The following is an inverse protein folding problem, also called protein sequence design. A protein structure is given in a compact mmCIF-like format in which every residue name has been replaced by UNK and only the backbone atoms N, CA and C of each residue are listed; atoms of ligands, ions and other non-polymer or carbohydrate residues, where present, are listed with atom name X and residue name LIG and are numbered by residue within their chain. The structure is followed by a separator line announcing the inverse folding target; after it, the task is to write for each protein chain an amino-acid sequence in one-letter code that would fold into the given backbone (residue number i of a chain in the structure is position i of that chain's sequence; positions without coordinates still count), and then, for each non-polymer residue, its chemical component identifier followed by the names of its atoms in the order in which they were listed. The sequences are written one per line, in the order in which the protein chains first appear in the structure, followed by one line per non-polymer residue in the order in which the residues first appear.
data_IF_945291670428
#
_entry.id   IF_945291670428
#
_cell.length_a   1.000
_cell.length_b   1.000
_cell.length_c   1.000
_cell.angle_alpha   90.00
_cell.angle_beta   90.00
_cell.angle_gamma   90.00
#
_symmetry.space_group_name_H-M   'P 1'
#
loop_
_entity.id
_entity.type
_entity.pdbx_description
1 polymer ?
#
# COMPACT_ATOMS: atom_id res chain seq x y z
N UNK A 1 -8.49 40.93 36.25
CA UNK A 1 -6.81 40.44 36.26
C UNK A 1 -7.29 38.99 36.80
N UNK A 2 -7.31 37.87 36.36
CA UNK A 2 -6.16 37.19 36.55
C UNK A 2 -6.22 36.39 37.42
N UNK A 3 -6.15 34.42 37.66
CA UNK A 3 -6.28 33.61 36.88
C UNK A 3 -6.52 32.40 37.66
N UNK A 4 -7.22 31.46 37.08
CA UNK A 4 -7.37 30.17 37.46
C UNK A 4 -6.71 28.96 36.96
N UNK A 5 -6.11 28.61 37.94
CA UNK A 5 -4.80 27.50 36.97
C UNK A 5 -5.73 25.91 37.74
N UNK A 6 -6.18 25.69 36.14
CA UNK A 6 -6.83 23.95 36.28
C UNK A 6 -6.11 23.19 36.06
N UNK A 7 -5.53 22.24 37.11
CA UNK A 7 -4.62 21.48 36.83
C UNK A 7 -5.50 20.48 35.79
N UNK A 8 -5.42 20.08 34.76
CA UNK A 8 -5.66 18.37 34.28
C UNK A 8 -5.06 17.08 34.56
N UNK A 9 -5.90 16.63 35.21
CA UNK A 9 -5.46 15.14 35.49
C UNK A 9 -5.78 14.72 34.12
N UNK A 10 -5.24 13.86 33.77
CA UNK A 10 -5.04 12.64 32.71
C UNK A 10 -6.00 11.67 33.49
N UNK A 11 -6.77 11.14 32.75
CA UNK A 11 -7.49 10.12 32.96
C UNK A 11 -7.12 8.71 32.20
N UNK A 12 -7.20 7.59 32.87
CA UNK A 12 -6.53 6.68 31.88
C UNK A 12 -7.53 5.90 32.02
N UNK A 13 -8.39 5.37 30.57
CA UNK A 13 -9.07 4.39 30.08
C UNK A 13 -9.03 3.07 31.51
N UNK A 14 -8.53 2.91 32.36
CA UNK A 14 -8.70 1.99 32.91
C UNK A 14 -9.62 2.20 34.10
N UNK A 15 -9.72 3.75 35.04
CA UNK A 15 -10.49 4.37 36.43
C UNK A 15 -11.60 4.04 35.93
N UNK A 16 -11.98 4.20 34.49
CA UNK A 16 -13.48 4.04 34.38
C UNK A 16 -14.21 1.98 34.21
N UNK A 17 -13.58 1.45 34.36
CA UNK A 17 -13.30 0.00 34.36
C UNK A 17 -13.56 -0.02 35.78
N UNK A 18 -12.52 -0.04 36.56
CA UNK A 18 -12.54 -0.04 38.09
C UNK A 18 -14.14 0.47 38.85
N UNK A 19 -14.41 1.67 38.45
CA UNK A 19 -16.19 2.19 39.04
C UNK A 19 -17.00 1.42 38.81
N UNK A 20 -16.65 0.86 36.97
CA UNK A 20 -17.75 0.11 36.43
C UNK A 20 -18.07 -1.61 37.12
N UNK A 21 -16.92 -2.16 37.83
CA UNK A 21 -16.39 -2.99 38.44
C UNK A 21 -16.87 -2.76 39.75
N UNK A 22 -17.23 -1.87 40.26
CA UNK A 22 -17.72 -1.88 41.65
C UNK A 22 -19.15 -2.12 42.02
N UNK A 23 -19.79 -1.49 40.22
CA UNK A 23 -21.23 -1.69 40.44
C UNK A 23 -21.69 -3.46 40.01
N UNK A 24 -20.44 -3.64 39.37
CA UNK A 24 -21.16 -5.55 38.90
C UNK A 24 -21.44 -6.44 40.45
N UNK A 25 -20.47 -6.36 41.55
CA UNK A 25 -20.69 -7.22 42.49
C UNK A 25 -21.46 -7.16 43.48
N UNK A 26 -22.74 -6.02 43.68
CA UNK A 26 -23.51 -5.59 44.64
C UNK A 26 -25.11 -6.49 43.97
N UNK A 27 -25.27 -6.55 42.78
CA UNK A 27 -26.90 -6.81 42.03
C UNK A 27 -26.77 -8.39 41.73
N UNK A 28 -27.05 -9.38 42.41
CA UNK A 28 -27.52 -10.66 41.84
C UNK A 28 -29.12 -10.44 41.42
N UNK A 29 -29.60 -10.51 40.20
CA UNK A 29 -31.04 -10.67 39.76
C UNK A 29 -31.21 -9.26 39.25
N UNK A 30 -30.80 -8.16 38.66
CA UNK A 30 -31.34 -7.82 37.37
C UNK A 30 -30.60 -6.75 36.80
N UNK A 31 -30.33 -7.02 35.28
CA UNK A 31 -29.60 -6.20 34.46
C UNK A 31 -30.39 -4.50 34.41
N UNK A 32 -29.53 -3.30 35.10
CA UNK A 32 -30.08 -1.80 35.49
C UNK A 32 -30.21 -1.55 33.40
N UNK A 33 -31.30 -1.18 33.38
CA UNK A 33 -31.44 -0.30 32.20
C UNK A 33 -29.79 1.17 31.75
N UNK A 34 -29.75 0.78 30.91
CA UNK A 34 -28.47 1.64 30.53
C UNK A 34 -29.29 2.42 29.56
N UNK A 35 -29.54 3.60 29.79
CA UNK A 35 -30.18 4.60 29.05
C UNK A 35 -29.58 4.91 28.39
N UNK A 36 -29.34 5.36 26.89
CA UNK A 36 -28.69 6.07 25.80
C UNK A 36 -27.68 6.37 25.80
N UNK A 37 -26.25 5.44 25.43
CA UNK A 37 -25.08 5.27 24.95
C UNK A 37 -25.15 5.16 23.57
N UNK A 38 -24.92 5.29 22.47
CA UNK A 38 -25.20 4.84 20.69
C UNK A 38 -24.63 3.52 20.58
N UNK A 39 -23.16 3.21 21.27
CA UNK A 39 -22.75 2.07 21.18
C UNK A 39 -23.11 1.00 21.58
N UNK A 40 -23.86 1.17 22.69
CA UNK A 40 -24.48 0.13 23.29
C UNK A 40 -25.71 -1.01 22.26
N UNK A 41 -26.40 0.64 21.91
CA UNK A 41 -27.11 -0.10 20.80
C UNK A 41 -26.60 -1.16 19.82
N UNK A 42 -25.54 -1.02 19.31
CA UNK A 42 -25.01 -1.78 18.06
C UNK A 42 -24.67 -3.02 18.38
N UNK A 43 -24.24 -2.84 19.67
CA UNK A 43 -23.83 -4.24 20.49
C UNK A 43 -25.56 -5.04 20.55
N UNK A 44 -25.90 -4.76 21.55
CA UNK A 44 -27.90 -5.01 21.82
C UNK A 44 -27.99 -5.57 20.14
N UNK A 45 -28.41 -4.52 19.93
CA UNK A 45 -28.81 -5.03 17.90
C UNK A 45 -28.03 -6.47 17.66
N UNK A 46 -26.59 -6.16 17.30
CA UNK A 46 -25.80 -7.34 16.74
C UNK A 46 -26.20 -8.54 18.17
N UNK A 47 -26.53 -8.77 19.10
CA UNK A 47 -26.83 -9.49 20.31
C UNK A 47 -28.10 -10.23 20.01
N UNK A 48 -29.26 -9.39 19.73
CA UNK A 48 -30.44 -10.05 19.14
C UNK A 48 -30.35 -10.16 17.91
N UNK A 49 -29.92 -9.98 17.03
CA UNK A 49 -30.21 -10.76 15.55
C UNK A 49 -30.63 -9.38 15.25
N UNK A 50 -30.53 -8.38 15.40
CA UNK A 50 -31.22 -7.27 14.95
C UNK A 50 -30.79 -6.56 13.85
N UNK A 51 -31.00 -7.25 12.76
CA UNK A 51 -30.55 -6.55 11.30
C UNK A 51 -30.84 -5.27 11.01
N UNK A 52 -31.94 -5.18 11.16
CA UNK A 52 -32.58 -3.64 10.78
C UNK A 52 -31.92 -2.19 11.15
N UNK A 53 -31.41 -2.68 12.78
CA UNK A 53 -31.29 -2.18 14.21
C UNK A 53 -29.96 -1.70 13.41
N UNK A 54 -29.13 -2.99 13.30
CA UNK A 54 -27.39 -2.69 12.93
C UNK A 54 -27.14 -1.78 12.18
N UNK A 55 -28.16 -2.07 10.60
CA UNK A 55 -28.08 -1.14 9.65
C UNK A 55 -28.35 0.47 10.21
N UNK A 56 -29.31 0.73 11.09
CA UNK A 56 -29.72 2.25 11.46
C UNK A 56 -28.70 2.74 12.43
N UNK A 57 -28.02 1.88 13.06
CA UNK A 57 -26.91 2.39 14.13
C UNK A 57 -25.98 2.51 13.33
N UNK A 58 -25.69 1.69 12.43
CA UNK A 58 -24.48 2.04 11.43
C UNK A 58 -24.43 2.87 10.52
N UNK A 59 -25.78 3.83 10.32
CA UNK A 59 -25.66 4.82 9.45
C UNK A 59 -25.27 6.33 10.44
N UNK A 60 -25.31 6.04 11.13
CA UNK A 60 -25.12 7.24 12.51
C UNK A 60 -24.00 7.29 13.36
N UNK A 61 -23.62 6.27 13.40
CA UNK A 61 -22.26 6.19 14.65
C UNK A 61 -21.15 6.73 13.41
N UNK A 62 -20.18 7.37 14.39
CA UNK A 62 -18.89 7.86 13.72
C UNK A 62 -17.74 5.86 14.14
N UNK A 63 -17.07 6.19 13.19
CA UNK A 63 -16.09 4.64 12.49
C UNK A 63 -15.43 4.20 14.12
N UNK A 64 -15.15 5.36 14.98
CA UNK A 64 -13.89 4.94 16.39
C UNK A 64 -15.26 4.00 16.72
N UNK A 65 -16.42 4.06 17.33
CA UNK A 65 -17.37 4.07 17.91
C UNK A 65 -18.09 2.26 17.37
N UNK A 66 -17.72 1.49 15.96
CA UNK A 66 -17.59 0.57 15.73
C UNK A 66 -16.99 -0.86 16.09
N UNK A 67 -15.68 -0.37 17.02
CA UNK A 67 -14.65 -1.34 17.60
C UNK A 67 -14.77 -1.35 19.12
N UNK A 68 -15.75 -0.88 19.35
CA UNK A 68 -15.63 -0.40 20.62
C UNK A 68 -16.19 -1.80 21.53
N UNK A 69 -14.79 -2.46 22.84
CA UNK A 69 -15.23 -3.35 23.33
C UNK A 69 -15.27 -3.12 24.75
N UNK A 70 -16.58 -3.89 24.58
CA UNK A 70 -17.77 -3.71 25.67
C UNK A 70 -17.51 -4.48 27.10
N UNK A 71 -16.96 -4.53 28.20
CA UNK A 71 -16.22 -4.98 28.96
C UNK A 71 -17.76 -5.92 29.98
N UNK A 72 -17.82 -7.12 30.61
CA UNK A 72 -16.14 -7.54 30.95
C UNK A 72 -14.91 -8.38 30.25
N UNK A 73 -16.20 -8.50 29.07
CA UNK A 73 -15.37 -9.78 27.91
C UNK A 73 -14.67 -8.87 26.72
N UNK A 74 -14.38 -7.88 26.57
CA UNK A 74 -13.78 -7.10 25.76
C UNK A 74 -14.30 -7.23 24.46
N UNK A 75 -15.40 -8.03 24.17
CA UNK A 75 -16.08 -8.12 23.01
C UNK A 75 -16.38 -7.15 21.98
N UNK A 76 -16.33 -7.22 21.42
CA UNK A 76 -16.93 -6.06 19.96
C UNK A 76 -18.05 -6.53 19.07
N UNK A 77 -19.09 -5.71 18.90
CA UNK A 77 -20.32 -5.90 17.93
C UNK A 77 -19.92 -7.05 16.97
N UNK A 78 -18.60 -7.21 16.36
CA UNK A 78 -18.22 -8.43 15.67
C UNK A 78 -18.12 -9.43 16.05
N UNK A 79 -17.72 -9.32 17.39
CA UNK A 79 -17.24 -10.73 18.03
C UNK A 79 -18.75 -11.70 18.22
N UNK A 80 -19.95 -10.49 18.91
CA UNK A 80 -21.60 -10.92 19.39
C UNK A 80 -21.59 -11.79 17.77
N UNK A 81 -21.60 -10.63 16.48
CA UNK A 81 -22.25 -11.10 15.10
C UNK A 81 -22.38 -12.69 14.83
N UNK A 82 -20.53 -12.71 15.17
CA UNK A 82 -19.83 -13.94 14.61
C UNK A 82 -20.59 -15.30 15.91
N UNK A 83 -20.54 -15.12 17.21
CA UNK A 83 -21.23 -16.25 18.09
C UNK A 83 -22.76 -16.43 17.29
N UNK A 84 -22.77 -15.72 17.18
CA UNK A 84 -24.39 -15.80 16.60
C UNK A 84 -24.61 -16.09 14.72
N UNK A 85 -23.36 -16.76 14.48
CA UNK A 85 -23.05 -16.88 12.99
C UNK A 85 -24.36 -16.25 12.21
N UNK A 86 -24.25 -14.95 12.52
CA UNK A 86 -25.58 -14.45 11.44
C UNK A 86 -24.72 -13.61 10.43
N UNK A 87 -24.29 -14.16 8.76
CA UNK A 87 -23.84 -13.80 7.88
C UNK A 87 -23.55 -11.86 7.34
N UNK A 88 -25.46 -12.00 7.68
CA UNK A 88 -25.72 -10.80 6.79
C UNK A 88 -25.32 -9.52 8.04
N UNK A 89 -24.87 -9.84 9.30
CA UNK A 89 -24.84 -9.17 10.33
C UNK A 89 -23.12 -8.83 10.19
N UNK A 90 -22.37 -9.63 10.40
CA UNK A 90 -21.09 -9.84 9.90
C UNK A 90 -20.78 -9.16 8.60
N UNK A 91 -21.73 -9.60 7.73
CA UNK A 91 -20.72 -8.85 6.37
C UNK A 91 -20.91 -7.32 6.70
N UNK A 92 -22.34 -6.99 6.92
CA UNK A 92 -22.80 -5.42 7.44
C UNK A 92 -21.47 -4.62 8.28
N UNK A 93 -21.40 -5.35 8.81
CA UNK A 93 -19.62 -4.64 10.09
C UNK A 93 -18.45 -4.81 9.58
N UNK A 94 -18.43 -5.97 8.87
CA UNK A 94 -17.15 -6.03 7.68
C UNK A 94 -17.13 -4.43 7.07
N UNK A 95 -18.38 -4.52 6.00
CA UNK A 95 -18.32 -3.91 5.34
C UNK A 95 -17.88 -2.02 5.86
N UNK A 96 -18.45 -1.81 6.85
CA UNK A 96 -18.30 -0.86 7.74
C UNK A 96 -17.12 -0.95 8.39
N UNK A 97 -16.37 -1.46 8.01
CA UNK A 97 -14.93 -1.62 8.03
C UNK A 97 -14.41 -2.07 10.12
N UNK A 98 -15.83 -2.77 10.78
CA UNK A 98 -14.84 -3.41 11.75
C UNK A 98 -13.66 -3.99 11.63
N UNK A 99 -13.06 -3.80 12.84
CA UNK A 99 -11.30 -4.18 13.02
C UNK A 99 -11.58 -5.74 13.19
N UNK A 100 -10.93 -6.59 12.52
CA UNK A 100 -10.68 -8.25 12.40
C UNK A 100 -10.12 -8.58 13.85
N UNK A 101 -8.98 -7.71 13.74
CA UNK A 101 -7.73 -7.90 14.73
C UNK A 101 -8.08 -7.62 16.24
N UNK A 102 -8.72 -7.15 16.65
CA UNK A 102 -9.71 -6.64 17.82
C UNK A 102 -9.59 -8.67 18.99
N UNK A 103 -9.19 -8.52 19.75
CA UNK A 103 -9.42 -9.40 20.91
C UNK A 103 -9.93 -9.36 21.88
N UNK A 104 -11.04 -10.31 22.62
CA UNK A 104 -11.81 -10.37 23.16
C UNK A 104 -11.10 -10.53 24.93
N UNK A 105 -11.40 -10.48 25.99
CA UNK A 105 -10.50 -11.23 26.99
C UNK A 105 -10.00 -12.62 27.16
N UNK A 106 -10.85 -13.73 26.24
CA UNK A 106 -10.09 -14.70 25.88
C UNK A 106 -8.91 -14.51 25.17
N UNK A 107 -8.43 -13.28 24.65
CA UNK A 107 -7.36 -13.47 23.53
C UNK A 107 -8.21 -14.08 21.98
N UNK A 108 -9.32 -13.68 21.71
CA UNK A 108 -9.78 -14.67 20.88
C UNK A 108 -10.11 -13.07 19.68
N UNK A 109 -9.59 -13.30 18.67
CA UNK A 109 -10.42 -12.59 17.78
C UNK A 109 -11.92 -12.72 17.05
N UNK A 110 -12.92 -12.19 16.41
CA UNK A 110 -13.82 -12.42 16.11
C UNK A 110 -14.28 -13.62 15.06
N UNK A 111 -13.36 -14.05 13.66
CA UNK A 111 -13.21 -15.37 13.61
C UNK A 111 -13.23 -16.72 13.70
N UNK A 112 -12.49 -16.50 14.69
CA UNK A 112 -12.27 -17.47 16.01
C UNK A 112 -13.07 -17.77 16.71
N UNK A 113 -14.78 -17.53 16.63
CA UNK A 113 -16.03 -17.64 17.51
C UNK A 113 -16.81 -18.20 16.33
N UNK A 114 -16.32 -18.25 14.73
CA UNK A 114 -17.42 -18.73 13.78
C UNK A 114 -17.13 -20.75 14.05
N UNK A 115 -18.09 -21.17 13.81
CA UNK A 115 -18.84 -22.54 14.13
C UNK A 115 -18.57 -23.40 12.71
N UNK A 116 -18.72 -22.63 11.68
CA UNK A 116 -18.68 -23.07 10.28
C UNK A 116 -17.12 -22.17 9.65
N UNK A 117 -16.87 -22.93 8.60
CA UNK A 117 -16.02 -22.67 7.63
C UNK A 117 -16.57 -21.17 6.69
N UNK A 118 -18.11 -21.53 6.56
CA UNK A 118 -18.57 -20.33 5.49
C UNK A 118 -18.69 -19.13 6.75
N UNK A 119 -18.88 -19.07 7.61
CA UNK A 119 -18.18 -17.96 8.51
C UNK A 119 -17.17 -17.67 8.74
N UNK A 120 -16.39 -18.53 8.69
CA UNK A 120 -14.76 -18.01 9.11
C UNK A 120 -14.37 -17.36 7.39
N UNK A 121 -15.13 -18.01 6.38
CA UNK A 121 -13.92 -17.55 5.08
C UNK A 121 -14.67 -15.75 5.13
N UNK A 122 -15.68 -15.44 5.96
CA UNK A 122 -16.31 -14.13 5.43
C UNK A 122 -15.03 -13.10 6.40
N UNK A 123 -14.14 -13.45 6.98
CA UNK A 123 -13.00 -12.73 7.53
C UNK A 123 -11.88 -12.48 6.73
N UNK A 124 -12.15 -13.67 5.13
CA UNK A 124 -11.05 -13.51 4.38
C UNK A 124 -10.92 -11.82 3.45
N UNK A 125 -10.05 -11.91 2.68
CA UNK A 125 -10.19 -10.75 1.87
C UNK A 125 -11.03 -11.91 0.77
N UNK A 126 -12.12 -10.61 0.01
CA UNK A 126 -12.85 -10.95 -0.99
C UNK A 126 -11.98 -10.97 -2.44
N UNK A 127 -11.81 -11.83 -3.36
CA UNK A 127 -10.96 -11.72 -4.47
C UNK A 127 -10.89 -10.68 -5.12
N UNK A 128 -12.18 -10.26 -5.48
CA UNK A 128 -12.53 -9.13 -5.94
C UNK A 128 -11.84 -7.27 -5.59
N UNK A 129 -11.03 -7.38 -4.32
CA UNK A 129 -11.00 -6.20 -2.96
C UNK A 129 -9.44 -6.54 -3.22
N UNK A 130 -8.77 -7.77 -3.58
CA UNK A 130 -7.21 -7.58 -3.20
C UNK A 130 -6.40 -7.59 -4.24
N UNK A 131 -5.05 -6.47 -3.41
CA UNK A 131 -4.08 -5.59 -3.91
C UNK A 131 -2.98 -6.59 -4.48
N UNK A 132 -3.01 -7.83 -4.82
CA UNK A 132 -2.43 -8.88 -5.38
C UNK A 132 -2.77 -8.87 -7.28
N UNK A 133 -4.14 -8.40 -7.56
CA UNK A 133 -4.77 -8.76 -8.81
C UNK A 133 -4.50 -7.34 -9.69
N UNK A 134 -4.03 -7.11 -10.68
CA UNK A 134 -4.35 -5.92 -11.46
C UNK A 134 -5.31 -5.63 -12.31
N UNK A 135 -6.01 -4.84 -11.97
CA UNK A 135 -7.56 -4.51 -12.14
C UNK A 135 -7.04 -3.41 -13.18
N UNK A 136 -7.02 -3.77 -14.06
CA UNK A 136 -7.23 -2.96 -15.19
C UNK A 136 -8.27 -2.26 -16.03
N UNK A 137 -9.53 -2.90 -15.23
CA UNK A 137 -10.99 -2.73 -15.34
C UNK A 137 -12.05 -1.83 -14.84
N UNK A 138 -11.85 -1.49 -13.82
CA UNK A 138 -12.27 -0.73 -13.20
C UNK A 138 -12.19 1.03 -13.27
N UNK A 139 -11.46 1.72 -14.31
CA UNK A 139 -10.97 2.20 -14.58
C UNK A 139 -12.21 2.93 -15.23
N UNK A 140 -13.38 3.46 -14.29
CA UNK A 140 -14.04 4.33 -15.02
C UNK A 140 -13.75 5.70 -15.26
N UNK A 141 -13.37 6.17 -16.17
CA UNK A 141 -12.45 7.35 -16.38
C UNK A 141 -13.41 8.58 -15.65
N UNK A 142 -14.15 8.22 -15.19
CA UNK A 142 -15.06 9.75 -14.36
C UNK A 142 -15.34 9.35 -13.22
N UNK A 143 -14.50 9.25 -12.36
CA UNK A 143 -14.76 9.54 -10.74
C UNK A 143 -13.64 10.19 -10.28
N UNK A 144 -12.14 9.81 -10.47
CA UNK A 144 -10.87 10.12 -10.63
C UNK A 144 -10.89 11.28 -11.27
N UNK A 145 -11.50 12.67 -11.06
CA UNK A 145 -11.46 13.87 -11.53
C UNK A 145 -9.86 14.56 -11.94
N UNK A 146 -8.87 13.70 -12.78
CA UNK A 146 -8.08 14.17 -12.82
C UNK A 146 -7.67 15.60 -13.12
N UNK A 147 -7.15 15.98 -11.61
CA UNK A 147 -5.81 17.14 -11.85
C UNK A 147 -5.12 16.70 -12.54
N UNK A 148 -5.83 16.58 -14.21
CA UNK A 148 -4.84 17.03 -15.23
C UNK A 148 -3.18 17.89 -14.93
N UNK A 149 -2.48 16.67 -14.28
CA UNK A 149 -1.39 17.54 -14.19
C UNK A 149 -0.67 17.49 -15.21
N UNK A 150 -1.12 18.01 -15.89
CA UNK A 150 0.20 18.07 -17.57
C UNK A 150 1.68 18.75 -16.73
N UNK A 151 2.19 18.29 -16.74
CA UNK A 151 3.83 18.36 -17.05
C UNK A 151 4.21 18.39 -18.57
N UNK A 152 4.38 19.40 -18.80
CA UNK A 152 4.83 19.67 -20.12
C UNK A 152 6.29 19.68 -21.02
N UNK A 153 6.94 19.18 -19.45
CA UNK A 153 8.70 18.84 -19.84
C UNK A 153 8.47 17.17 -20.03
N UNK A 154 7.30 16.61 -19.75
CA UNK A 154 7.07 14.76 -19.95
C UNK A 154 6.04 14.35 -20.88
N UNK A 155 6.15 13.99 -22.04
CA UNK A 155 5.47 13.91 -22.58
C UNK A 155 4.72 12.64 -22.59
N UNK A 156 4.27 12.40 -20.83
CA UNK A 156 3.87 10.73 -20.53
C UNK A 156 2.77 11.19 -19.75
N UNK A 157 1.69 12.37 -20.45
CA UNK A 157 0.82 12.66 -19.48
C UNK A 157 -0.64 12.28 -20.02
N UNK A 158 -0.29 11.10 -21.09
CA UNK A 158 -2.09 10.78 -21.82
C UNK A 158 -2.03 9.33 -22.20
N UNK A 159 -1.16 8.33 -21.86
CA UNK A 159 -1.37 6.97 -21.56
C UNK A 159 -1.37 6.55 -20.43
N UNK A 160 -2.13 6.08 -19.61
CA UNK A 160 -2.67 5.16 -18.88
C UNK A 160 -1.93 3.64 -18.67
N UNK A 161 -1.56 3.38 -19.39
CA UNK A 161 -0.05 2.24 -19.89
C UNK A 161 1.19 2.23 -18.78
N UNK A 162 0.60 1.56 -17.73
CA UNK A 162 1.50 0.97 -17.05
C UNK A 162 2.60 1.69 -16.37
N UNK A 163 2.23 2.07 -15.36
CA UNK A 163 3.27 2.34 -14.26
C UNK A 163 3.93 1.08 -13.64
N UNK A 164 5.13 0.46 -14.65
CA UNK A 164 6.06 -0.71 -14.24
C UNK A 164 6.16 -0.47 -12.92
N UNK A 165 5.69 -1.52 -12.02
CA UNK A 165 6.07 -2.00 -10.38
C UNK A 165 7.63 -1.94 -10.57
N UNK A 166 8.23 -2.79 -11.21
CA UNK A 166 9.54 -3.38 -11.67
C UNK A 166 9.83 -2.57 -12.89
N UNK A 167 11.37 -2.18 -12.94
CA UNK A 167 11.77 -1.47 -14.13
C UNK A 167 12.86 -2.65 -14.31
N UNK A 168 12.68 -3.31 -15.72
CA UNK A 168 14.06 -4.01 -16.70
C UNK A 168 14.82 -2.81 -16.50
N UNK A 169 16.48 -3.43 -16.08
CA UNK A 169 17.30 -1.74 -16.33
C UNK A 169 18.32 -3.10 -16.10
N UNK A 170 19.55 -2.57 -17.01
CA UNK A 170 21.11 -3.33 -17.32
C UNK A 170 22.15 -2.86 -16.01
N UNK A 171 21.70 -1.73 -15.36
CA UNK A 171 21.91 -0.76 -14.25
C UNK A 171 21.45 -0.68 -12.99
N UNK A 172 20.50 -1.95 -13.23
CA UNK A 172 19.11 -2.07 -11.87
C UNK A 172 19.73 -2.26 -10.38
N UNK A 173 20.74 -2.82 -10.27
CA UNK A 173 21.69 -2.78 -8.94
C UNK A 173 22.10 -1.36 -8.32
N UNK A 174 23.07 -0.53 -9.14
CA UNK A 174 23.17 0.65 -9.65
C UNK A 174 22.29 1.11 -9.04
N UNK A 175 21.09 1.65 -9.71
CA UNK A 175 20.03 2.25 -9.42
C UNK A 175 19.53 2.13 -8.22
N UNK A 176 19.21 0.70 -7.71
CA UNK A 176 18.53 0.86 -6.24
C UNK A 176 19.49 0.86 -5.03
N UNK A 177 20.68 0.98 -5.38
CA UNK A 177 21.68 1.36 -4.58
C UNK A 177 21.37 2.95 -4.33
N UNK A 178 21.88 3.58 -5.76
CA UNK A 178 21.40 5.18 -5.91
C UNK A 178 20.30 5.48 -4.98
N UNK A 179 18.70 5.01 -5.42
CA UNK A 179 17.92 5.03 -4.60
C UNK A 179 17.69 5.28 -3.01
N UNK A 180 18.57 3.97 -2.89
CA UNK A 180 18.42 3.69 -1.19
C UNK A 180 19.43 4.60 -0.52
N UNK A 181 20.37 4.67 -1.39
CA UNK A 181 21.59 6.41 -0.68
C UNK A 181 21.14 7.05 0.06
N UNK A 182 20.27 8.17 -1.38
CA UNK A 182 19.97 9.11 -1.05
C UNK A 182 18.81 8.95 -0.12
N UNK A 183 18.10 7.94 0.27
CA UNK A 183 17.00 7.38 1.63
C UNK A 183 18.14 7.05 2.63
N UNK A 184 19.33 7.15 2.52
CA UNK A 184 19.48 6.87 3.88
C UNK A 184 19.99 8.00 4.88
N UNK A 185 19.35 7.92 6.15
CA UNK A 185 19.43 8.53 7.29
C UNK A 185 20.80 9.24 7.87
N UNK A 186 20.68 10.26 8.34
CA UNK A 186 22.07 11.12 8.64
C UNK A 186 22.61 10.10 9.84
N UNK A 187 21.56 10.01 10.33
CA UNK A 187 21.73 9.10 11.84
C UNK A 187 20.89 8.17 12.05
N UNK A 188 20.92 7.18 12.72
CA UNK A 188 19.57 6.24 13.31
C UNK A 188 18.28 7.26 13.68
N UNK A 189 17.37 6.63 13.01
CA UNK A 189 15.61 7.59 12.90
C UNK A 189 15.60 8.26 14.23
N UNK A 190 15.97 9.18 14.83
CA UNK A 190 15.58 9.31 16.23
C UNK A 190 14.19 9.65 16.36
N UNK A 191 13.23 9.50 17.45
CA UNK A 191 12.00 9.59 17.82
C UNK A 191 11.18 10.67 17.46
N UNK A 192 12.16 12.32 17.14
CA UNK A 192 12.07 13.47 16.48
C UNK A 192 11.77 13.09 15.21
N UNK A 193 12.90 12.51 14.15
CA UNK A 193 12.86 12.44 13.28
C UNK A 193 11.90 11.81 12.45
N UNK A 194 11.34 10.47 13.15
CA UNK A 194 9.94 9.93 13.12
C UNK A 194 8.73 10.84 12.91
N UNK A 195 8.58 11.15 13.80
CA UNK A 195 7.45 12.50 14.17
C UNK A 195 7.37 13.55 13.18
N UNK A 196 8.61 13.90 12.84
CA UNK A 196 8.36 14.98 11.84
C UNK A 196 8.03 14.33 10.11
N UNK A 197 8.78 13.15 9.93
CA UNK A 197 8.13 12.25 8.31
C UNK A 197 6.58 12.15 8.75
N UNK A 198 6.14 11.70 9.60
CA UNK A 198 4.60 11.55 10.32
C UNK A 198 3.86 12.41 10.21
N UNK A 199 4.28 13.57 10.60
CA UNK A 199 3.26 14.97 10.34
C UNK A 199 3.19 15.31 9.26
N UNK A 200 4.77 15.34 7.74
CA UNK A 200 4.70 15.61 6.79
C UNK A 200 3.90 14.68 6.14
N UNK A 201 4.09 13.34 6.30
CA UNK A 201 2.75 12.06 5.38
C UNK A 201 1.39 12.60 5.68
N UNK A 202 1.09 12.94 7.02
CA UNK A 202 -0.27 12.95 7.31
C UNK A 202 -0.58 14.16 6.49
N UNK A 203 0.07 15.42 6.74
CA UNK A 203 -0.24 16.88 6.04
C UNK A 203 -0.25 17.18 4.72
N UNK A 204 0.58 16.72 3.97
CA UNK A 204 1.40 16.57 2.72
C UNK A 204 0.65 15.82 1.65
N UNK A 205 1.09 14.17 2.34
CA UNK A 205 0.70 13.67 1.05
C UNK A 205 -1.50 12.81 1.48
N UNK A 206 -0.97 12.69 2.40
CA UNK A 206 -3.00 11.93 3.42
C UNK A 206 -3.70 13.05 2.67
N UNK A 207 -3.93 14.02 3.53
CA UNK A 207 -4.94 14.71 3.61
C UNK A 207 -5.19 15.36 2.20
N UNK A 208 -3.99 15.52 1.20
CA UNK A 208 -4.07 16.13 -0.38
C UNK A 208 -4.74 14.73 -1.08
N UNK A 209 -4.22 13.28 -1.49
CA UNK A 209 -4.23 12.24 -2.26
C UNK A 209 -5.76 11.49 -1.53
N UNK A 210 -6.09 11.28 -0.37
CA UNK A 210 -7.15 10.28 -0.25
C UNK A 210 -8.40 10.96 -0.99
N UNK A 211 -8.67 12.54 -1.09
CA UNK A 211 -10.23 13.11 -1.34
C UNK A 211 -10.91 12.26 -2.46
N UNK A 212 -10.16 11.84 -3.05
CA UNK A 212 -10.69 10.71 -4.48
C UNK A 212 -10.75 9.14 -4.27
N UNK A 213 -11.02 8.55 -3.02
CA UNK A 213 -10.96 7.81 -2.42
C UNK A 213 -12.40 7.09 -1.78
N UNK A 214 -13.74 6.08 -1.42
CA UNK A 214 -14.63 6.04 -1.61
C UNK A 214 -14.70 6.63 0.26
N UNK A 215 -15.72 7.04 1.07
CA UNK A 215 -15.99 7.58 2.23
C UNK A 215 -15.22 6.54 3.25
N UNK A 216 -15.66 5.67 3.27
CA UNK A 216 -14.86 4.70 4.16
C UNK A 216 -13.64 4.34 4.36
N UNK A 217 -12.60 3.92 2.74
CA UNK A 217 -11.49 3.74 2.84
C UNK A 217 -10.58 5.20 3.22
N UNK A 218 -11.17 6.40 2.74
CA UNK A 218 -10.59 7.43 3.25
C UNK A 218 -10.92 7.69 4.97
N UNK A 219 -11.41 7.66 5.63
CA UNK A 219 -11.78 7.65 6.91
C UNK A 219 -11.12 6.42 7.65
N UNK A 220 -10.58 5.24 7.09
CA UNK A 220 -9.81 4.39 7.31
C UNK A 220 -8.37 4.40 7.66
N UNK A 221 -7.62 5.10 6.27
CA UNK A 221 -6.79 4.99 6.20
C UNK A 221 -6.41 6.44 6.67
N UNK A 222 -7.13 7.46 7.11
CA UNK A 222 -6.71 8.45 7.52
C UNK A 222 -6.35 8.14 9.56
N UNK A 223 -7.67 7.63 9.73
CA UNK A 223 -7.06 7.00 11.10
C UNK A 223 -5.98 6.08 11.80
N UNK A 224 -5.22 5.38 10.37
CA UNK A 224 -4.16 4.76 10.58
C UNK A 224 -2.93 5.34 10.79
N UNK A 225 -2.89 6.60 9.87
CA UNK A 225 -1.80 7.32 9.72
C UNK A 225 -1.80 8.67 10.79
N UNK A 226 -3.10 8.96 11.39
CA UNK A 226 -3.29 9.49 12.72
C UNK A 226 -2.96 8.64 13.88
N UNK A 227 -3.12 7.51 13.75
CA UNK A 227 -2.66 6.41 14.88
C UNK A 227 -0.85 6.21 14.73
N UNK A 228 -0.51 6.30 13.86
CA UNK A 228 1.29 6.13 13.61
C UNK A 228 1.17 7.80 14.20
N UNK A 229 1.00 9.14 13.94
CA UNK A 229 1.23 9.56 14.12
C UNK A 229 1.46 10.22 15.72
N UNK A 230 0.24 9.51 16.58
CA UNK A 230 0.10 9.98 17.90
C UNK A 230 0.76 8.92 18.89
N UNK A 231 0.65 7.70 18.06
CA UNK A 231 1.52 6.97 18.93
C UNK A 231 2.80 6.58 18.88
N UNK A 232 3.45 7.01 17.51
CA UNK A 232 4.52 7.38 17.31
C UNK A 232 4.99 5.49 16.45
N UNK A 233 4.07 4.95 15.97
CA UNK A 233 3.87 3.65 15.52
C UNK A 233 3.71 3.38 14.25
N UNK A 234 5.08 3.10 13.32
CA UNK A 234 5.40 3.09 12.17
C UNK A 234 4.41 2.03 11.28
N UNK A 235 4.50 0.87 12.28
CA UNK A 235 3.78 -0.05 11.49
C UNK A 235 1.83 -0.04 10.85
N UNK A 236 1.54 1.23 11.28
CA UNK A 236 0.14 1.73 10.65
C UNK A 236 0.30 2.06 9.58
N UNK A 237 1.65 2.51 8.69
CA UNK A 237 1.82 2.83 7.52
C UNK A 237 1.81 1.63 6.91
N UNK A 238 2.02 0.21 6.94
CA UNK A 238 2.36 -0.65 6.25
C UNK A 238 0.66 -1.77 6.83
N UNK A 239 0.53 -1.34 7.75
CA UNK A 239 -1.33 -1.95 7.90
C UNK A 239 -2.21 -1.03 7.05
N UNK A 240 -2.01 0.39 6.69
CA UNK A 240 -2.60 0.91 5.66
C UNK A 240 -2.59 0.79 4.04
N UNK A 241 -1.49 0.69 4.41
CA UNK A 241 -1.31 0.04 2.58
C UNK A 241 -1.32 -1.39 2.58
N UNK A 242 -1.61 -2.58 3.11
CA UNK A 242 -2.27 -3.55 3.08
C UNK A 242 -3.88 -3.65 2.95
N UNK A 243 -4.61 -3.29 3.80
CA UNK A 243 -5.78 -3.12 4.32
C UNK A 243 -6.84 -3.00 3.12
N UNK A 244 -6.56 -1.66 2.49
CA UNK A 244 -7.20 -1.32 1.37
C UNK A 244 -6.69 -1.05 -0.08
N UNK A 245 -6.89 -1.76 -0.90
CA UNK A 245 -6.85 -1.94 -2.56
C UNK A 245 -6.42 -0.80 -2.76
N UNK A 246 -7.41 0.21 -2.73
CA UNK A 246 -7.60 1.51 -3.89
C UNK A 246 -6.17 2.41 -2.84
N UNK A 247 -5.96 2.05 -1.84
CA UNK A 247 -4.73 3.09 -1.20
C UNK A 247 -3.47 2.37 -1.63
N UNK A 248 -3.59 0.92 -1.56
CA UNK A 248 -2.12 0.51 -1.99
C UNK A 248 -1.84 0.90 -3.65
N UNK A 249 -2.70 0.71 -4.49
CA UNK A 249 -3.21 1.14 -6.01
C UNK A 249 -2.37 2.36 -6.20
N UNK A 250 -3.13 3.53 -5.30
CA UNK A 250 -3.06 5.00 -5.42
C UNK A 250 -1.63 5.50 -5.24
N UNK A 251 -0.81 4.82 -4.11
CA UNK A 251 0.43 5.30 -3.42
C UNK A 251 1.46 4.49 -4.39
N UNK A 252 1.33 3.18 -4.67
CA UNK A 252 2.44 2.33 -5.49
C UNK A 252 2.04 3.31 -7.19
N UNK A 253 0.85 3.76 -7.76
CA UNK A 253 0.97 4.37 -8.56
C UNK A 253 1.73 6.18 -8.44
N UNK A 254 1.76 7.20 -7.21
CA UNK A 254 2.50 7.89 -7.22
C UNK A 254 4.07 7.20 -6.98
N UNK A 255 4.14 6.49 -6.33
CA UNK A 255 5.87 6.08 -6.27
C UNK A 255 6.60 5.43 -7.44
N UNK A 256 5.62 4.89 -8.49
CA UNK A 256 6.38 4.42 -10.11
C UNK A 256 6.14 5.86 -10.58
N UNK A 257 5.40 6.39 -10.38
CA UNK A 257 5.82 7.68 -11.33
C UNK A 257 6.92 8.60 -10.47
N UNK A 258 6.83 8.58 -9.34
CA UNK A 258 8.42 9.68 -8.94
C UNK A 258 9.54 9.08 -9.34
N UNK A 259 9.77 7.51 -9.55
CA UNK A 259 10.61 6.84 -9.75
C UNK A 259 10.94 7.29 -11.43
N UNK A 260 10.07 7.52 -12.38
CA UNK A 260 9.94 7.56 -13.67
C UNK A 260 10.82 8.81 -14.27
N UNK A 261 10.02 9.94 -12.85
CA UNK A 261 10.61 10.99 -13.19
C UNK A 261 11.58 11.20 -12.48
N UNK A 262 12.48 10.59 -11.92
CA UNK A 262 14.23 10.95 -10.96
C UNK A 262 14.56 10.18 -12.05
N UNK A 263 14.38 9.07 -12.76
CA UNK A 263 14.95 8.20 -14.18
C UNK A 263 14.93 9.33 -15.08
N UNK A 264 14.05 10.40 -16.11
CA UNK A 264 13.77 11.01 -16.94
C UNK A 264 14.55 12.62 -16.46
N UNK A 265 15.78 12.46 -16.93
CA UNK A 265 16.51 13.64 -16.41
C UNK A 265 15.81 15.09 -16.89
N UNK A 266 16.02 16.25 -16.35
CA UNK A 266 14.46 17.43 -16.64
C UNK A 266 13.52 17.30 -15.56
N UNK A 267 12.92 16.55 -14.87
CA UNK A 267 11.94 16.82 -13.85
C UNK A 267 12.71 16.87 -12.21
N UNK A 268 12.05 17.91 -11.44
CA UNK A 268 12.13 17.97 -10.35
C UNK A 268 11.01 18.26 -8.88
N UNK A 269 10.94 18.47 -8.10
CA UNK A 269 10.05 18.84 -7.18
C UNK A 269 9.72 19.99 -7.50
N UNK A 270 10.56 21.17 -7.47
CA UNK A 270 10.22 22.53 -7.63
C UNK A 270 9.44 22.71 -9.20
N UNK A 271 9.89 21.77 -10.22
CA UNK A 271 9.69 22.24 -11.76
C UNK A 271 8.44 20.94 -12.23
N UNK A 272 8.27 20.34 -11.05
CA UNK A 272 7.00 19.20 -11.85
C UNK A 272 5.90 19.30 -10.82
N UNK A 273 4.46 19.37 -11.15
CA UNK A 273 3.74 19.54 -9.90
C UNK A 273 3.22 18.09 -9.73
N UNK A 274 3.32 17.05 -10.51
CA UNK A 274 3.64 15.42 -9.90
C UNK A 274 4.28 15.39 -9.05
N UNK A 275 5.45 15.45 -9.06
CA UNK A 275 6.75 15.93 -8.09
C UNK A 275 5.90 16.24 -6.38
N UNK A 276 6.02 17.87 -6.85
CA UNK A 276 5.60 18.60 -6.02
C UNK A 276 4.98 17.75 -4.57
N UNK A 277 3.54 17.43 -5.12
CA UNK A 277 2.36 16.94 -4.53
C UNK A 277 2.95 15.19 -3.53
N UNK A 278 4.00 14.57 -4.36
CA UNK A 278 4.13 13.21 -4.13
C UNK A 278 5.68 12.73 -3.40
N UNK A 279 6.26 13.43 -3.91
CA UNK A 279 7.44 13.08 -3.73
C UNK A 279 7.99 13.13 -1.82
N UNK A 280 7.82 13.48 -1.19
CA UNK A 280 8.04 14.00 0.02
C UNK A 280 7.74 12.96 1.03
N UNK A 281 5.95 12.61 0.37
CA UNK A 281 5.20 11.29 0.98
C UNK A 281 5.65 10.21 1.03
N UNK A 282 5.84 9.68 -0.68
CA UNK A 282 6.39 8.83 -0.74
C UNK A 282 7.83 8.13 -0.35
N UNK A 283 8.56 9.03 -0.48
CA UNK A 283 10.43 9.14 -0.14
C UNK A 283 10.19 9.11 1.52
N UNK A 284 9.67 9.85 2.15
CA UNK A 284 9.29 9.52 3.65
C UNK A 284 8.86 8.12 4.19
N UNK A 285 7.69 7.80 3.04
CA UNK A 285 7.14 6.07 3.68
C UNK A 285 8.13 5.16 3.39
N UNK A 286 8.89 5.70 2.59
CA UNK A 286 10.14 4.40 1.94
C UNK A 286 10.87 4.48 2.40
N UNK A 287 11.64 5.72 2.75
CA UNK A 287 12.50 6.15 4.21
C UNK A 287 12.51 5.27 5.71
N UNK A 288 10.69 5.61 6.19
CA UNK A 288 11.09 4.90 7.56
C UNK A 288 10.67 2.97 7.11
N UNK A 289 9.92 2.59 6.02
CA UNK A 289 10.12 1.34 5.32
C UNK A 289 11.16 0.29 5.47
N UNK A 290 12.63 0.90 5.13
CA UNK A 290 13.72 0.98 4.88
C UNK A 290 14.47 0.83 5.96
N UNK A 291 14.55 1.88 6.80
CA UNK A 291 15.41 2.41 8.16
C UNK A 291 14.81 2.41 9.62
N UNK A 292 13.78 2.43 9.80
CA UNK A 292 12.84 2.62 11.11
C UNK A 292 13.37 0.98 12.09
N UNK A 293 13.80 0.92 12.62
CA UNK A 293 14.48 0.10 13.97
C UNK A 293 13.38 -1.17 14.31
N UNK A 294 11.95 -0.48 13.98
CA UNK A 294 10.86 -1.53 14.73
C UNK A 294 10.57 -2.50 13.76
N UNK A 295 10.87 -1.94 12.09
CA UNK A 295 10.85 -3.17 11.25
C UNK A 295 11.90 -3.87 10.87
N UNK A 296 12.65 -3.81 11.70
CA UNK A 296 13.88 -5.59 11.63
C UNK A 296 13.55 -6.39 12.22
N UNK A 297 12.36 -6.49 13.49
CA UNK A 297 11.54 -7.68 13.37
C UNK A 297 11.06 -8.24 12.59
N UNK A 298 10.67 -7.56 11.29
CA UNK A 298 9.52 -8.28 10.64
C UNK A 298 10.90 -8.26 9.23
N UNK A 299 12.09 -8.29 9.34
CA UNK A 299 12.67 -8.65 7.79
C UNK A 299 12.61 -10.27 7.42
N UNK A 300 12.75 -10.32 6.71
CA UNK A 300 12.55 -11.56 6.22
C UNK A 300 13.30 -11.87 5.00
N UNK A 301 13.42 -13.47 4.99
CA UNK A 301 14.22 -13.98 4.01
C UNK A 301 13.84 -15.31 3.76
N UNK A 302 13.88 -16.00 2.71
CA UNK A 302 12.99 -16.92 1.93
C UNK A 302 12.67 -16.97 0.81
N UNK A 303 11.76 -17.84 0.49
CA UNK A 303 10.79 -17.75 -0.52
C UNK A 303 9.64 -17.09 -0.99
N UNK A 304 9.02 -16.30 -1.68
CA UNK A 304 7.68 -15.73 -2.04
C UNK A 304 7.03 -15.62 -3.11
N UNK A 305 5.69 -15.50 -3.19
CA UNK A 305 5.14 -15.68 -4.52
C UNK A 305 4.01 -14.38 -4.73
N UNK A 306 4.14 -14.17 -6.16
CA UNK A 306 2.93 -13.27 -6.67
C UNK A 306 2.21 -14.28 -7.86
N UNK A 307 1.05 -14.06 -7.77
CA UNK A 307 0.60 -14.13 -8.86
C UNK A 307 0.25 -12.67 -9.67
N UNK A 308 0.22 -12.43 -10.92
CA UNK A 308 -0.03 -11.59 -11.76
C UNK A 308 -0.82 -11.58 -13.01
N UNK A 309 -1.76 -10.67 -13.75
CA UNK A 309 -2.33 -10.77 -14.65
C UNK A 309 -1.93 -9.54 -15.46
N UNK A 310 -1.65 -9.98 -16.38
CA UNK A 310 -0.80 -8.51 -17.02
C UNK A 310 -1.55 -8.22 -18.82
N UNK A 311 -1.33 -7.68 -19.63
CA UNK A 311 -1.31 -7.81 -20.94
C UNK A 311 0.00 -8.70 -22.01
N UNK A 312 -0.18 -9.49 -22.30
CA UNK A 312 0.53 -10.56 -23.27
C UNK A 312 2.18 -9.70 -23.25
N UNK A 313 1.96 -8.62 -23.66
CA UNK A 313 3.35 -7.87 -24.17
C UNK A 313 4.30 -7.28 -23.34
N UNK A 314 3.30 -7.24 -21.73
CA UNK A 314 4.46 -6.25 -20.90
C UNK A 314 5.34 -6.68 -20.17
N UNK A 315 5.50 -8.04 -20.44
CA UNK A 315 7.00 -8.31 -19.71
C UNK A 315 7.75 -8.63 -21.07
N UNK A 316 7.27 -8.62 -22.14
CA UNK A 316 8.62 -8.46 -23.64
C UNK A 316 10.01 -8.48 -23.49
N UNK A 317 10.40 -7.17 -22.42
CA UNK A 317 11.49 -7.09 -21.56
C UNK A 317 12.27 -8.26 -20.85
N UNK A 318 11.11 -8.45 -20.35
CA UNK A 318 11.60 -10.01 -19.10
C UNK A 318 12.31 -11.08 -19.69
N UNK A 319 13.87 -10.83 -19.62
CA UNK A 319 14.50 -11.87 -20.26
C UNK A 319 15.88 -12.65 -19.36
N UNK A 320 16.18 -13.97 -19.17
CA UNK A 320 16.39 -14.68 -18.45
C UNK A 320 18.24 -13.60 -18.74
N UNK A 321 18.92 -13.67 -17.11
CA UNK A 321 19.76 -12.73 -16.97
C UNK A 321 19.91 -11.18 -17.11
N UNK A 322 18.40 -10.75 -17.34
CA UNK A 322 18.44 -9.69 -17.19
C UNK A 322 17.94 -8.96 -15.55
N UNK A 323 18.50 -8.28 -15.03
CA UNK A 323 18.52 -7.62 -13.41
C UNK A 323 17.17 -6.84 -13.61
N UNK A 324 16.43 -6.75 -13.24
CA UNK A 324 14.69 -5.36 -12.61
C UNK A 324 14.93 -4.82 -11.12
N UNK A 325 14.25 -3.71 -11.12
CA UNK A 325 14.23 -2.89 -10.04
C UNK A 325 13.01 -2.88 -9.45
N UNK A 326 12.66 -3.10 -7.99
CA UNK A 326 11.42 -2.82 -7.85
C UNK A 326 11.28 -0.76 -7.35
N UNK A 327 10.03 -0.77 -8.11
CA UNK A 327 9.95 0.74 -8.22
C UNK A 327 9.13 1.19 -6.88
N UNK A 328 7.99 0.16 -6.56
CA UNK A 328 6.98 0.26 -5.27
C UNK A 328 6.80 -0.37 -4.61
N UNK A 329 6.02 -0.83 -3.55
CA UNK A 329 5.44 -1.76 -2.64
C UNK A 329 5.19 -2.99 -3.50
N UNK A 330 6.15 -4.05 -3.08
CA UNK A 330 5.37 -5.54 -3.77
C UNK A 330 4.73 -6.19 -3.03
N UNK A 331 2.72 -6.85 -3.35
CA UNK A 331 2.47 -7.46 -2.42
C UNK A 331 2.90 -8.64 -2.82
N UNK A 332 3.67 -10.12 -1.50
CA UNK A 332 3.77 -11.51 -2.31
C UNK A 332 3.13 -12.24 -0.69
N UNK A 333 2.91 -13.80 -1.44
CA UNK A 333 3.06 -14.30 -0.44
C UNK A 333 3.78 -15.31 -0.04
N UNK A 334 4.03 -15.95 1.11
CA UNK A 334 4.67 -17.09 0.92
C UNK A 334 3.99 -18.49 1.28
N UNK A 335 2.62 -18.65 0.88
CA UNK A 335 1.52 -19.34 0.75
C UNK A 335 1.71 -19.20 -1.08
N UNK A 336 2.09 -20.23 -2.13
CA UNK A 336 1.99 -20.70 -3.25
C UNK A 336 0.55 -20.31 -4.02
N UNK A 337 -0.43 -20.73 -3.05
CA UNK A 337 -1.89 -21.55 -3.72
C UNK A 337 -2.37 -20.12 -2.92
N UNK A 338 -2.46 -18.81 -2.18
CA UNK A 338 -2.66 -17.94 -1.70
C UNK A 338 -2.14 -16.84 -3.18
N UNK A 339 -0.74 -16.87 -3.67
CA UNK A 339 -0.55 -16.04 -4.71
C UNK A 339 -1.13 -16.46 -6.14
N UNK A 340 -1.27 -17.75 -5.99
CA UNK A 340 -2.01 -18.25 -7.33
C UNK A 340 -3.62 -17.84 -7.47
N UNK A 341 -4.02 -17.70 -6.54
CA UNK A 341 -5.54 -16.56 -6.83
C UNK A 341 -5.33 -15.50 -7.98
N UNK A 342 -4.51 -15.23 -7.62
CA UNK A 342 -4.35 -13.87 -8.52
C UNK A 342 -3.57 -14.07 -9.71
N UNK A 343 -3.06 -15.04 -10.68
CA UNK A 343 -2.94 -15.26 -11.57
C UNK A 343 -4.51 -15.94 -13.11
N UNK A 344 -5.33 -16.08 -12.35
CA UNK A 344 -7.08 -15.84 -12.79
C UNK A 344 -7.46 -14.52 -13.50
N UNK A 345 -7.41 -14.51 -14.88
CA UNK A 345 -7.46 -13.41 -15.77
C UNK A 345 -9.40 -13.29 -15.99
N UNK A 346 -9.80 -14.12 -15.38
CA UNK A 346 -11.24 -14.20 -15.23
C UNK A 346 -11.86 -14.98 -17.08
N UNK A 347 -13.11 -15.11 -17.06
CA UNK A 347 -13.42 -15.87 -18.72
C UNK A 347 -12.92 -14.89 -19.76
N UNK A 348 -12.60 -16.11 -20.67
CA UNK A 348 -11.13 -15.97 -21.18
C UNK A 348 -10.54 -14.47 -21.80
N UNK A 349 -9.56 -13.71 -21.81
CA UNK A 349 -9.39 -12.53 -22.03
C UNK A 349 -8.06 -12.77 -22.81
N UNK A 350 -8.07 -12.79 -23.88
CA UNK A 350 -7.09 -13.26 -24.86
C UNK A 350 -5.92 -12.22 -25.16
N UNK A 351 -5.99 -11.26 -24.34
CA UNK A 351 -5.16 -9.89 -24.69
C UNK A 351 -4.19 -9.95 -23.63
N UNK A 352 -4.47 -10.81 -22.55
CA UNK A 352 -3.98 -10.71 -21.24
C UNK A 352 -3.36 -12.27 -20.90
N UNK A 353 -1.75 -12.06 -20.29
CA UNK A 353 -1.79 -13.42 -19.54
C UNK A 353 -1.29 -13.44 -18.13
N UNK A 354 -1.02 -14.65 -17.71
CA UNK A 354 -1.43 -14.71 -16.43
C UNK A 354 0.59 -15.29 -16.14
N UNK A 355 0.98 -14.69 -15.22
CA UNK A 355 2.46 -14.79 -14.85
C UNK A 355 2.38 -15.11 -13.31
N UNK A 356 3.61 -16.03 -12.91
CA UNK A 356 3.45 -16.34 -11.45
C UNK A 356 5.13 -16.42 -11.54
N UNK A 357 5.50 -15.20 -10.31
CA UNK A 357 6.73 -14.63 -9.97
C UNK A 357 7.07 -14.98 -8.77
N UNK A 358 8.23 -15.93 -8.48
CA UNK A 358 8.78 -16.50 -7.61
C UNK A 358 10.09 -15.78 -7.16
N UNK A 359 10.14 -15.32 -5.65
CA UNK A 359 11.26 -14.71 -5.29
C UNK A 359 11.82 -15.42 -4.38
N UNK A 360 13.39 -14.91 -4.58
CA UNK A 360 14.78 -15.88 -3.59
C UNK A 360 15.01 -14.65 -3.09
N UNK A 361 14.74 -14.29 -1.67
CA UNK A 361 15.39 -13.15 -0.86
C UNK A 361 16.67 -13.75 0.05
N UNK A 362 17.52 -13.87 0.04
CA UNK A 362 18.58 -14.31 0.67
C UNK A 362 19.60 -13.03 1.11
N UNK A 363 19.52 -11.78 1.09
CA UNK A 363 20.83 -10.75 1.38
C UNK A 363 20.57 -9.71 2.29
N UNK A 364 19.73 -8.79 1.72
CA UNK A 364 19.72 -8.07 2.52
C UNK A 364 18.31 -7.29 3.17
N UNK A 365 18.58 -7.66 4.75
CA UNK A 365 17.44 -7.62 5.56
C UNK A 365 15.84 -6.34 5.79
N UNK A 366 16.80 -5.35 4.45
CA UNK A 366 15.45 -4.43 4.48
C UNK A 366 15.04 -4.98 2.82
N UNK A 367 15.30 -6.26 2.50
CA UNK A 367 14.39 -6.26 1.26
C UNK A 367 13.09 -6.37 1.27
N UNK A 368 12.73 -7.09 2.07
CA UNK A 368 11.51 -7.49 2.05
C UNK A 368 10.86 -7.32 4.05
N UNK A 369 9.56 -6.98 4.33
CA UNK A 369 8.78 -7.30 5.63
C UNK A 369 7.77 -8.67 5.42
N UNK A 370 7.83 -9.52 6.90
CA UNK A 370 7.06 -10.11 6.81
C UNK A 370 5.68 -9.27 7.73
N UNK A 371 4.66 -9.74 7.15
CA UNK A 371 3.81 -8.62 7.88
C UNK A 371 2.47 -9.64 8.35
N UNK A 372 2.51 -11.00 8.14
CA UNK A 372 1.83 -11.84 8.60
C UNK A 372 0.98 -11.32 9.67
N UNK A 373 2.12 -11.35 10.84
CA UNK A 373 1.34 -10.99 11.89
C UNK A 373 0.94 -9.40 12.69
N UNK A 374 0.91 -8.60 11.11
CA UNK A 374 0.68 -7.36 11.59
C UNK A 374 -0.51 -6.92 10.62
N UNK A 375 -1.25 -7.89 9.52
CA UNK A 375 -1.88 -7.89 8.27
C UNK A 375 -3.32 -7.63 9.52
N UNK A 376 -4.40 -7.04 8.69
CA UNK A 376 -5.34 -7.84 9.40
C UNK A 376 -6.24 -8.82 8.41
N UNK A 377 -5.40 -9.62 7.38
CA UNK A 377 -5.84 -10.74 6.68
C UNK A 377 -4.30 -11.74 6.97
N UNK A 378 -4.27 -12.30 8.30
CA UNK A 378 -3.64 -13.63 8.20
C UNK A 378 -2.93 -14.53 7.56
N UNK A 379 -4.44 -14.58 7.13
CA UNK A 379 -4.45 -15.74 6.08
C UNK A 379 -3.60 -15.82 4.71
N UNK A 380 -3.26 -14.51 4.58
CA UNK A 380 -2.81 -14.09 3.12
C UNK A 380 -1.30 -14.52 2.92
N UNK A 381 -0.78 -14.87 4.58
CA UNK A 381 0.40 -15.29 4.59
C UNK A 381 1.79 -13.87 3.76
N UNK A 382 1.14 -12.90 4.19
CA UNK A 382 1.65 -11.71 3.41
C UNK A 382 3.05 -11.03 3.66
N UNK A 383 4.12 -11.00 2.76
CA UNK A 383 5.32 -10.43 3.02
C UNK A 383 5.47 -9.20 1.56
N UNK A 384 5.87 -7.99 2.00
CA UNK A 384 5.69 -7.33 1.43
C UNK A 384 7.53 -7.06 0.80
N UNK A 385 7.91 -6.75 0.13
CA UNK A 385 8.93 -6.82 -1.24
C UNK A 385 9.08 -4.63 -1.17
N UNK A 386 10.08 -4.40 -0.47
CA UNK A 386 10.33 -2.93 -0.32
C UNK A 386 10.93 -2.63 -1.64
N UNK A 387 10.49 -0.85 -1.86
CA UNK A 387 10.70 -0.51 -2.89
C UNK A 387 12.12 -0.44 -3.31
N UNK A 388 13.01 -0.26 -4.30
CA UNK A 388 14.40 -0.23 -4.75
C UNK A 388 15.37 -1.49 -4.34
N UNK A 389 14.73 -2.44 -4.31
CA UNK A 389 14.97 -4.00 -4.32
C UNK A 389 15.34 -4.53 -5.88
N UNK A 390 16.76 -4.96 -5.83
CA UNK A 390 17.08 -5.55 -7.04
C UNK A 390 16.96 -7.21 -7.25
N UNK A 391 16.63 -7.42 -8.53
CA UNK A 391 16.17 -9.11 -8.39
C UNK A 391 17.00 -9.53 -10.18
N UNK A 392 17.79 -10.68 -10.06
CA UNK A 392 18.38 -11.01 -11.62
C UNK A 392 16.84 -12.46 -11.70
N UNK A 393 16.42 -11.96 -12.96
CA UNK A 393 15.61 -12.98 -13.75
C UNK A 393 16.62 -14.43 -14.03
N UNK A 394 16.78 -15.06 -13.14
CA UNK A 394 17.59 -16.51 -13.17
C UNK A 394 16.86 -17.56 -13.94
N UNK A 395 14.85 -17.60 -14.47
CA UNK A 395 14.39 -18.56 -15.36
C UNK A 395 13.00 -18.32 -15.47
N UNK A 396 12.75 -18.25 -16.61
CA UNK A 396 11.58 -18.39 -17.23
C UNK A 396 10.90 -19.36 -17.52
N UNK A 397 9.69 -19.99 -17.31
CA UNK A 397 9.18 -21.42 -17.86
C UNK A 397 7.82 -20.68 -18.62
N UNK A 398 7.73 -20.96 -19.86
CA UNK A 398 6.33 -20.52 -20.83
C UNK A 398 5.54 -22.03 -20.20
N UNK A 399 4.34 -21.65 -19.71
CA UNK A 399 2.92 -22.88 -19.69
C UNK A 399 1.97 -22.04 -20.78
N UNK A 400 0.97 -23.13 -20.78
CA UNK A 400 -0.14 -22.88 -21.33
C UNK A 400 -0.79 -21.80 -21.19
N UNK A 401 -0.96 -21.71 -19.78
CA UNK A 401 -1.55 -21.05 -19.00
C UNK A 401 -1.18 -19.75 -18.16
N UNK A 402 -0.23 -20.23 -17.54
CA UNK A 402 0.67 -19.62 -16.33
C UNK A 402 2.21 -19.42 -16.69
N UNK A 403 2.87 -18.36 -17.40
CA UNK A 403 3.94 -17.91 -17.67
C UNK A 403 4.92 -18.04 -16.21
N UNK A 404 6.03 -19.41 -15.40
CA UNK A 404 6.47 -18.75 -14.53
C UNK A 404 8.03 -17.72 -14.17
N UNK A 405 8.27 -17.02 -13.35
CA UNK A 405 8.84 -16.38 -13.48
C UNK A 405 10.17 -16.40 -12.42
N UNK A 406 11.16 -16.47 -12.47
CA UNK A 406 12.29 -17.00 -11.33
C UNK A 406 13.17 -16.00 -10.98
N UNK A 407 12.92 -15.15 -9.64
CA UNK A 407 13.67 -13.67 -9.32
C UNK A 407 14.97 -14.14 -8.32
N UNK A 408 16.36 -14.22 -8.52
CA UNK A 408 16.71 -13.81 -7.42
C UNK A 408 17.26 -13.09 -6.96
N UNK A 409 17.02 -12.60 -5.40
CA UNK A 409 18.18 -11.14 -4.92
C UNK A 409 19.32 -10.74 -5.74
N UNK A 410 19.42 -9.79 -5.74
CA UNK A 410 20.73 -9.31 -5.69
C UNK A 410 21.36 -7.74 -4.75
N UNK A 411 22.46 -8.58 -4.16
CA UNK A 411 23.01 -7.95 -3.04
C UNK A 411 23.42 -6.52 -3.42
N UNK A 412 22.87 -5.71 -2.45
CA UNK A 412 23.70 -3.87 -2.72
C UNK A 412 24.40 -3.79 -1.83
N UNK A 413 25.21 -4.80 -0.89
CA UNK A 413 26.05 -4.31 0.00
C UNK A 413 27.82 -4.75 -0.06
N UNK A 414 27.72 -4.70 -1.40
CA UNK A 414 29.21 -5.06 -1.86
C UNK A 414 29.12 -4.12 -3.60
N UNK A 415 30.47 -3.48 -4.06
CA UNK A 415 30.77 -3.00 -4.93
C UNK A 415 32.14 -2.34 -4.96
N UNK A 416 32.13 -1.26 -3.74
CA UNK A 416 32.94 -0.37 -3.83
C UNK A 416 34.00 -0.59 -2.62
N UNK A 417 35.50 -0.15 -3.04
CA UNK A 417 36.62 -0.16 -2.21
C UNK A 417 36.10 0.75 -0.99
N UNK A 418 36.58 1.03 0.36
CA UNK A 418 36.91 1.96 1.22
C UNK A 418 37.01 3.19 0.94
N UNK A 419 37.88 3.62 -0.46
CA UNK A 419 38.09 4.63 -1.42
C UNK A 419 36.94 5.21 -2.35
N UNK A 420 35.66 4.35 -2.31
CA UNK A 420 34.77 5.29 -2.95
C UNK A 420 35.20 4.70 -4.94
N UNK A 421 36.51 4.02 -4.98
CA UNK A 421 36.12 3.39 -6.41
C UNK A 421 35.41 2.24 -6.73
N UNK A 422 35.00 2.32 -8.37
CA UNK A 422 33.96 0.77 -8.83
C UNK A 422 35.07 -0.24 -8.87
N UNK A 423 34.96 -1.25 -8.33
CA UNK A 423 35.07 -2.21 -9.06
C UNK A 423 34.71 -3.07 -10.19
N UNK A 424 35.03 -2.40 -11.57
CA UNK A 424 34.54 -3.17 -12.63
C UNK A 424 34.83 -4.87 -12.48
N UNK A 425 33.59 -5.65 -12.52
CA UNK A 425 33.58 -6.68 -13.11
C UNK A 425 31.91 -7.51 -12.95
N UNK A 426 31.96 -6.65 -14.36
CA UNK A 426 31.12 -8.15 -15.20
C UNK A 426 31.45 -7.32 -16.63
N UNK A 427 32.46 -8.49 -17.24
CA UNK A 427 33.16 -8.38 -18.66
C UNK A 427 31.96 -9.47 -19.05
N UNK A 428 31.01 -9.12 -19.29
CA UNK A 428 30.05 -10.34 -20.18
C UNK A 428 30.56 -9.59 -21.92
N UNK A 429 30.96 -10.13 -22.20
CA UNK A 429 31.06 -10.56 -23.74
C UNK A 429 29.78 -10.18 -24.80
N UNK A 430 29.23 -9.46 -24.30
CA UNK A 430 28.14 -9.07 -25.48
C UNK A 430 28.10 -7.40 -26.05
N UNK A 431 27.98 -7.64 -27.20
CA UNK A 431 27.96 -6.01 -27.73
C UNK A 431 27.30 -5.47 -27.46
N UNK A 432 27.10 -3.73 -26.72
CA UNK A 432 26.22 -2.92 -26.73
C UNK A 432 25.41 -3.24 -27.88
N UNK A 433 24.18 -3.81 -27.74
CA UNK A 433 23.37 -3.44 -28.88
C UNK A 433 22.20 -2.80 -28.51
N UNK A 434 22.33 -1.16 -28.90
CA UNK A 434 21.25 0.02 -28.58
C UNK A 434 19.76 -1.02 -28.54
N UNK A 435 19.07 -1.02 -27.73
CA UNK A 435 18.14 -1.64 -28.12
C UNK A 435 16.65 -0.65 -27.01
N UNK A 436 16.83 0.73 -27.87
CA UNK A 436 15.27 1.05 -28.06
C UNK A 436 14.17 1.37 -27.08
N UNK A 437 14.57 2.88 -26.15
CA UNK A 437 13.22 3.46 -25.56
C UNK A 437 13.01 4.37 -27.29
N UNK A 438 13.20 3.65 -28.25
CA UNK A 438 12.75 4.37 -29.74
C UNK A 438 11.42 4.35 -30.33
N UNK A 439 11.41 2.74 -30.17
CA UNK A 439 10.13 2.39 -30.56
C UNK A 439 8.45 2.86 -30.31
N UNK A 440 8.21 3.69 -29.02
CA UNK A 440 7.46 4.17 -28.49
C UNK A 440 7.20 5.50 -29.42
N UNK A 441 8.23 6.68 -29.51
CA UNK A 441 8.02 7.45 -30.50
C UNK A 441 7.81 8.22 -31.66
N UNK A 442 7.65 6.77 -32.51
CA UNK A 442 7.80 6.91 -34.15
C UNK A 442 6.68 6.79 -34.37
N UNK A 443 5.33 6.41 -33.97
CA UNK A 443 4.31 6.51 -33.99
C UNK A 443 3.52 7.67 -33.33
N UNK A 444 4.00 8.40 -33.19
CA UNK A 444 3.40 10.13 -33.25
C UNK A 444 3.71 11.07 -33.75
N UNK A 445 4.22 11.10 -34.99
CA UNK A 445 5.27 11.76 -36.09
C UNK A 445 4.58 11.45 -37.36
N UNK A 446 3.54 11.20 -37.57
CA UNK A 446 3.03 10.85 -39.29
C UNK A 446 1.85 11.89 -39.25
N UNK A 447 2.00 13.23 -39.60
CA UNK A 447 0.96 13.93 -40.50
C UNK A 447 1.51 15.29 -40.45
N UNK A 448 2.34 16.14 -41.31
CA UNK A 448 2.87 17.13 -41.61
C UNK A 448 3.52 17.99 -42.28
N UNK A 449 3.54 16.91 -43.57
CA UNK A 449 4.08 17.97 -44.63
C UNK A 449 3.19 18.62 -45.30
N UNK A 450 2.95 20.28 -45.07
CA UNK A 450 3.26 20.71 -46.39
C UNK A 450 3.39 22.50 -46.15
N UNK A 451 4.39 22.41 -46.80
CA UNK A 451 5.64 23.71 -47.26
C UNK A 451 4.36 24.49 -47.42
N UNK A 452 4.88 26.05 -47.08
CA UNK A 452 4.26 27.48 -47.70
C UNK A 452 5.70 28.18 -47.41
N UNK A 453 6.46 28.03 -48.80
CA UNK A 453 7.50 29.56 -48.26
C UNK A 453 6.90 30.89 -48.84
N UNK A 454 6.72 31.72 -48.02
CA UNK A 454 6.99 32.85 -48.11
C UNK A 454 7.84 34.08 -47.44
N UNK A 455 9.08 34.18 -48.49
CA UNK A 455 9.76 35.12 -48.24
C UNK A 455 9.20 36.64 -47.64
N UNK A 456 10.06 37.44 -46.77
CA UNK A 456 10.66 39.12 -46.81
C UNK A 456 10.64 39.02 -45.26
N UNK A 457 12.32 40.44 -45.32
CA UNK A 457 13.56 40.48 -45.00
C UNK A 457 12.94 41.45 -43.48
N UNK A 458 14.09 41.09 -42.12
CA UNK A 458 13.98 42.29 -41.88
C UNK A 458 14.40 43.61 -42.10
N UNK A 459 14.05 45.07 -41.55
CA UNK A 459 14.71 46.32 -41.64
C UNK A 459 14.74 47.04 -40.04
N UNK A 460 15.83 46.62 -39.29
CA UNK A 460 16.38 48.46 -39.13
C UNK A 460 15.49 49.38 -38.49
N UNK A 461 15.63 49.40 -37.15
CA UNK A 461 16.42 50.43 -36.91
C UNK A 461 15.31 52.02 -36.51
N UNK A 462 14.84 52.07 -34.97
CA UNK A 462 14.92 53.48 -34.20
C UNK A 462 14.79 54.70 -34.04
N UNK A 463 14.38 55.69 -33.81
CA UNK A 463 13.79 55.56 -32.56
C UNK A 463 12.60 57.27 -32.77
N UNK A 464 12.12 56.82 -31.96
CA UNK A 464 11.35 58.57 -30.92
C UNK A 464 10.89 57.78 -29.81
#
# INVERSE_FOLDING_TARGET
MAQRKERAVTISNGEIGLRLFKLFQHHKGHLPHFTNTEPSTLYLACQNNDLARVESCLKKMKRKEIDFQYPPNNETALHVATRNQNKEIIQILLHHGAQRSLRNANGQEAYQLAETTEIRDLFKRQTSSSRFAFLHGLYKTNTLSQHKIKCESCSLVNDDTFYEWELVDLNAVQKARRFRHELKPSKSMAKKDLKQKLYSINKGYIDARLKDLSETDDSRIHDYFKRALLLQEPYYIITSYTICQNFSELLNKDMARNVIHDLKNGCSKFSCDCLYSTEDGTKSITNILLHHQKFQEFSFQGEVYRGIVVPKNALDHYKVNSCIITTTLLSTSRNPDVAKIFCDKGPENPTKHSFFCIYEICNDNRTALNISKISEFEDEDEVVILPYSAFLITKIEQGQEITNIYLKEQSLTHMFGDDGSPEYLIRSTVHPVELVWSSLLQNASGTLLQEDNNTRPRSKTTPV
#
